data_IF_697065408590
#
_entry.id   IF_697065408590
#
_cell.length_a   1.000
_cell.length_b   1.000
_cell.length_c   1.000
_cell.angle_alpha   90.00
_cell.angle_beta   90.00
_cell.angle_gamma   90.00
#
_symmetry.space_group_name_H-M   'P 1'
#
loop_
_entity.id
_entity.type
_entity.pdbx_description
1 polymer ?
#
# COMPACT_ATOMS: atom_id res chain seq x y z
N UNK A 1 -18.86 7.84 4.75
CA UNK A 1 -17.97 7.03 5.09
C UNK A 1 -17.28 5.68 4.20
N UNK A 2 -18.13 5.48 2.83
CA UNK A 2 -17.32 4.89 2.01
C UNK A 2 -16.01 5.60 1.39
N UNK A 3 -15.82 6.63 1.43
CA UNK A 3 -14.56 7.44 1.07
C UNK A 3 -13.32 6.84 2.13
N UNK A 4 -13.58 6.79 2.92
CA UNK A 4 -12.34 6.58 4.01
C UNK A 4 -11.87 4.95 3.85
N UNK A 5 -12.59 4.19 2.85
CA UNK A 5 -11.86 2.61 2.66
C UNK A 5 -10.93 3.02 1.73
N UNK A 6 -10.80 4.05 0.57
CA UNK A 6 -9.82 4.37 -0.26
C UNK A 6 -8.38 4.99 0.68
N UNK A 7 -8.69 5.60 1.74
CA UNK A 7 -7.19 5.86 2.19
C UNK A 7 -6.91 4.62 3.38
N UNK A 8 -7.72 4.01 3.89
CA UNK A 8 -7.32 3.05 4.77
C UNK A 8 -6.98 1.95 4.78
N UNK A 9 -7.40 1.40 3.20
CA UNK A 9 -6.93 0.12 2.51
C UNK A 9 -5.47 0.44 2.71
N UNK A 10 -4.88 1.31 1.49
CA UNK A 10 -3.61 1.25 1.68
C UNK A 10 -2.67 1.37 2.69
N UNK A 11 -3.15 2.60 3.81
CA UNK A 11 -2.38 2.73 5.15
C UNK A 11 -2.56 1.21 5.75
N UNK A 12 -3.66 0.62 5.91
CA UNK A 12 -3.50 -0.79 6.73
C UNK A 12 -2.05 -1.82 5.83
N UNK A 13 -2.63 -1.53 4.75
CA UNK A 13 -1.52 -2.59 3.96
C UNK A 13 -0.48 -2.45 4.75
N UNK A 14 0.25 -0.83 4.50
CA UNK A 14 1.23 -0.59 4.83
C UNK A 14 2.06 -0.83 6.22
N UNK A 15 0.71 -0.70 7.47
CA UNK A 15 0.93 -1.02 8.86
C UNK A 15 1.41 -2.51 8.50
N UNK A 16 0.63 -3.37 7.83
CA UNK A 16 1.00 -5.53 7.71
C UNK A 16 1.99 -4.98 7.09
N UNK A 17 3.08 -4.89 6.25
CA UNK A 17 4.06 -4.94 5.28
C UNK A 17 5.36 -4.41 6.54
N UNK A 18 4.96 -3.23 7.34
CA UNK A 18 5.73 -3.03 8.47
C UNK A 18 5.82 -4.12 9.54
N UNK A 19 4.87 -4.98 10.02
CA UNK A 19 4.83 -6.12 10.33
C UNK A 19 5.41 -7.30 10.03
N UNK A 20 5.39 -7.88 9.17
CA UNK A 20 5.88 -8.62 7.97
C UNK A 20 8.09 -8.31 8.34
N UNK A 21 7.93 -6.80 8.03
CA UNK A 21 9.69 -6.60 7.79
C UNK A 21 10.20 -6.71 8.76
N UNK A 22 9.43 -6.20 10.02
CA UNK A 22 10.30 -6.71 11.32
C UNK A 22 10.15 -7.63 12.20
N UNK A 23 8.90 -8.68 11.29
CA UNK A 23 9.03 -10.47 11.73
C UNK A 23 10.25 -10.95 10.87
N UNK A 24 10.69 -10.51 9.71
CA UNK A 24 11.22 -11.30 9.06
C UNK A 24 12.98 -10.74 9.49
N UNK A 25 13.07 -9.23 9.93
CA UNK A 25 14.40 -9.09 10.90
C UNK A 25 14.63 -9.76 12.11
N UNK A 26 13.59 -10.18 12.70
CA UNK A 26 13.66 -10.37 14.14
C UNK A 26 14.16 -12.60 13.69
N UNK A 27 13.30 -12.56 12.74
CA UNK A 27 13.94 -14.28 12.68
C UNK A 27 15.19 -14.44 11.91
N UNK A 28 15.52 -13.39 11.67
CA UNK A 28 17.09 -13.65 11.19
C UNK A 28 17.86 -13.85 12.13
N UNK A 29 17.54 -13.13 13.11
CA UNK A 29 18.25 -13.35 14.97
C UNK A 29 17.96 -14.76 15.84
N UNK A 30 16.70 -15.33 15.23
CA UNK A 30 16.42 -16.22 15.59
C UNK A 30 15.29 -17.34 14.61
N UNK A 31 16.76 -18.32 13.91
CA UNK A 31 16.15 -19.28 12.72
C UNK A 31 14.85 -19.77 13.30
N UNK A 32 14.78 -20.49 14.80
CA UNK A 32 14.00 -20.89 15.46
C UNK A 32 12.45 -20.61 14.86
N UNK A 33 12.01 -19.48 15.07
CA UNK A 33 10.83 -19.09 14.94
C UNK A 33 10.31 -18.64 13.32
N UNK A 34 11.01 -19.71 12.57
CA UNK A 34 11.00 -19.43 10.56
C UNK A 34 9.51 -19.40 10.32
N UNK A 35 8.70 -20.20 11.33
CA UNK A 35 7.34 -20.24 11.30
C UNK A 35 6.31 -19.14 11.32
N UNK A 36 6.53 -18.51 11.92
CA UNK A 36 5.80 -16.92 12.51
C UNK A 36 5.86 -16.41 11.42
N UNK A 37 6.85 -15.41 10.63
CA UNK A 37 6.69 -14.60 9.35
C UNK A 37 6.09 -15.30 8.32
N UNK A 38 6.17 -16.36 8.31
CA UNK A 38 5.84 -17.29 7.12
C UNK A 38 4.22 -17.48 7.25
N UNK A 39 3.55 -17.45 8.55
CA UNK A 39 2.30 -17.81 8.53
C UNK A 39 1.46 -16.42 8.40
N UNK A 40 2.76 -15.33 8.77
CA UNK A 40 2.45 -14.11 8.65
C UNK A 40 2.40 -13.09 7.47
N UNK A 41 2.64 -13.57 6.52
CA UNK A 41 2.62 -13.53 5.05
C UNK A 41 2.12 -14.18 4.45
N UNK A 42 1.71 -15.20 4.36
CA UNK A 42 0.40 -15.80 4.36
C UNK A 42 -0.74 -15.23 4.45
N UNK A 43 -1.09 -14.55 5.82
CA UNK A 43 -2.16 -13.61 6.39
C UNK A 43 -2.29 -12.35 5.15
N UNK A 44 -1.05 -11.18 5.37
CA UNK A 44 -0.53 -10.27 4.35
C UNK A 44 -1.52 -10.42 3.35
N UNK A 45 -0.91 -11.64 2.19
CA UNK A 45 -1.04 -11.84 0.54
C UNK A 45 -3.15 -12.16 0.75
N UNK A 46 -3.17 -12.84 1.49
CA UNK A 46 -5.04 -12.90 1.71
C UNK A 46 -5.43 -12.06 2.00
N UNK A 47 -5.13 -10.81 2.87
CA UNK A 47 -5.83 -9.39 3.33
C UNK A 47 -5.67 -8.70 2.50
N UNK A 48 -3.84 -8.62 2.21
CA UNK A 48 -3.64 -7.65 0.56
C UNK A 48 -4.72 -7.59 -0.51
N UNK A 49 -5.20 -9.14 -0.80
CA UNK A 49 -6.10 -9.23 -1.91
C UNK A 49 -7.25 -8.56 -1.79
N UNK A 50 -7.96 -9.08 -0.17
CA UNK A 50 -9.62 -8.42 -0.09
C UNK A 50 -9.01 -7.00 0.00
N UNK A 51 -8.38 -6.09 0.99
CA UNK A 51 -7.88 -5.09 0.46
C UNK A 51 -8.15 -4.14 -0.76
N UNK A 52 -7.31 -4.71 -1.36
CA UNK A 52 -7.21 -4.36 -2.89
C UNK A 52 -8.15 -4.19 -3.42
N UNK A 53 -9.21 -5.26 -3.26
CA UNK A 53 -11.07 -5.48 -3.91
C UNK A 53 -11.56 -4.45 -3.57
N UNK A 54 -11.67 -4.31 -2.27
CA UNK A 54 -12.16 -3.10 -1.71
C UNK A 54 -12.11 -1.83 -2.21
N UNK A 55 -10.81 -1.71 -2.35
CA UNK A 55 -10.31 -0.66 -2.92
C UNK A 55 -10.53 -0.13 -4.37
N UNK A 56 -10.26 -1.37 -5.18
CA UNK A 56 -10.50 -0.84 -6.48
C UNK A 56 -12.13 -0.10 -6.64
N UNK A 57 -13.02 -1.50 -6.08
CA UNK A 57 -13.98 -1.01 -6.24
C UNK A 57 -15.09 0.24 -6.17
N UNK A 58 -14.33 0.67 -4.86
CA UNK A 58 -14.33 2.09 -3.97
C UNK A 58 -14.30 3.53 -4.70
N UNK A 59 -12.80 2.95 -5.48
CA UNK A 59 -12.23 4.34 -6.38
C UNK A 59 -12.84 4.51 -7.42
N UNK A 60 -13.20 3.40 -8.09
CA UNK A 60 -13.99 3.14 -9.57
C UNK A 60 -15.34 4.28 -9.10
N UNK A 61 -16.03 4.07 -8.40
CA UNK A 61 -17.27 4.72 -8.27
C UNK A 61 -16.78 6.04 -7.51
N UNK A 62 -15.83 6.58 -7.38
CA UNK A 62 -15.55 7.87 -6.51
C UNK A 62 -14.83 8.90 -7.46
N UNK A 63 -14.68 8.28 -9.15
CA UNK A 63 -13.84 8.68 -9.76
C UNK A 63 -14.30 10.42 -10.46
N UNK A 64 -15.28 10.65 -10.04
CA UNK A 64 -15.65 11.85 -10.27
C UNK A 64 -15.52 13.60 -9.22
N UNK A 65 -15.03 12.91 -7.94
CA UNK A 65 -14.84 13.65 -6.67
C UNK A 65 -13.78 14.11 -6.86
N UNK A 66 -12.95 15.68 -6.85
CA UNK A 66 -11.96 16.41 -6.80
C UNK A 66 -11.38 15.72 -5.66
N UNK A 67 -11.51 15.88 -4.11
CA UNK A 67 -11.34 15.48 -3.08
C UNK A 67 -10.33 14.09 -3.21
N UNK A 68 -10.54 13.39 -4.04
CA UNK A 68 -10.61 11.64 -3.84
C UNK A 68 -9.30 11.84 -4.63
N UNK A 69 -9.70 12.65 -5.77
CA UNK A 69 -8.12 13.07 -6.58
C UNK A 69 -6.90 13.57 -5.68
N UNK A 70 -6.80 14.48 -4.82
CA UNK A 70 -6.15 15.04 -4.29
C UNK A 70 -5.35 13.81 -3.31
N UNK A 71 -6.32 12.98 -2.81
CA UNK A 71 -5.93 12.06 -2.12
C UNK A 71 -5.21 11.23 -2.70
N UNK A 72 -5.78 11.01 -4.17
CA UNK A 72 -4.81 10.09 -4.83
C UNK A 72 -3.30 10.51 -5.09
N UNK A 73 -3.75 11.49 -5.37
CA UNK A 73 -1.92 12.12 -5.72
C UNK A 73 -0.93 12.49 -4.31
N UNK A 74 -2.10 12.53 -3.38
CA UNK A 74 -1.15 12.26 -1.91
C UNK A 74 -0.77 10.70 -1.40
N UNK A 75 -1.42 9.65 -2.45
CA UNK A 75 -0.93 8.53 -2.22
C UNK A 75 -0.16 7.81 -2.97
N UNK A 76 0.06 8.57 -4.54
CA UNK A 76 1.21 8.28 -5.19
C UNK A 76 2.82 8.83 -4.12
N UNK A 77 2.39 10.61 -3.80
CA UNK A 77 3.40 11.21 -3.52
C UNK A 77 4.07 10.62 -2.17
N UNK A 78 3.77 10.78 -1.34
CA UNK A 78 3.59 10.48 0.46
C UNK A 78 4.52 9.29 0.16
N UNK A 79 4.01 7.92 -0.12
CA UNK A 79 5.38 6.89 -0.09
C UNK A 79 6.68 6.82 -0.51
N UNK A 80 6.68 8.05 -1.85
CA UNK A 80 7.74 8.22 -2.42
C UNK A 80 9.02 9.27 -1.39
N UNK A 81 8.12 10.27 -0.42
CA UNK A 81 9.13 11.11 -0.09
C UNK A 81 9.38 10.13 0.97
N UNK A 82 8.91 9.26 1.66
CA UNK A 82 9.13 8.68 2.80
C UNK A 82 9.91 7.48 3.13
N UNK A 83 10.16 6.57 1.14
CA UNK A 83 11.30 5.96 1.03
C UNK A 83 12.12 6.81 0.58
N UNK A 84 12.26 7.70 0.06
CA UNK A 84 13.61 8.40 -0.07
C UNK A 84 14.38 9.20 1.49
N UNK A 85 13.15 9.56 2.23
CA UNK A 85 13.97 9.52 3.66
C UNK A 85 14.12 8.84 4.26
N UNK A 86 13.60 7.48 4.11
CA UNK A 86 14.39 5.97 5.25
C UNK A 86 15.75 6.06 4.46
N UNK A 87 16.17 5.83 3.02
CA UNK A 87 16.63 6.02 2.24
C UNK A 87 18.10 6.05 2.83
N UNK A 88 17.86 7.31 3.20
CA UNK A 88 18.82 8.40 3.52
C UNK A 88 19.64 8.14 4.68
N UNK A 89 18.51 7.27 5.82
CA UNK A 89 19.09 7.08 7.32
C UNK A 89 19.23 5.85 7.77
N UNK A 90 18.16 4.39 6.75
CA UNK A 90 19.06 3.53 7.41
C UNK A 90 18.77 3.05 5.80
N UNK A 91 19.57 2.37 4.64
CA UNK A 91 20.03 1.27 4.06
C UNK A 91 19.17 -0.01 4.04
N UNK A 92 19.28 -0.36 5.18
CA UNK A 92 19.43 -1.92 5.43
C UNK A 92 18.01 -2.70 5.31
N UNK A 93 16.95 -2.03 5.64
CA UNK A 93 15.64 -2.43 5.76
C UNK A 93 14.98 -2.94 4.11
N UNK A 94 14.33 -4.13 4.01
CA UNK A 94 14.08 -4.77 2.84
C UNK A 94 12.80 -4.37 3.16
N UNK A 95 12.67 -3.30 1.55
CA UNK A 95 11.71 -2.63 1.07
C UNK A 95 10.84 -3.13 0.09
N UNK A 96 10.68 -4.39 -0.22
CA UNK A 96 10.12 -4.96 -1.02
C UNK A 96 8.67 -5.36 -0.71
N UNK A 97 7.73 -5.65 0.42
CA UNK A 97 6.91 -5.64 0.95
C UNK A 97 5.82 -3.95 0.56
N UNK A 98 6.75 -2.95 0.59
CA UNK A 98 6.46 -1.44 0.90
C UNK A 98 6.22 -1.24 -0.54
N UNK A 99 7.01 -1.53 -1.59
CA UNK A 99 7.17 -1.54 -3.11
C UNK A 99 5.75 -2.68 -3.39
N UNK A 100 5.80 -3.82 -3.09
CA UNK A 100 4.67 -4.65 -3.45
C UNK A 100 3.06 -3.60 -3.49
N UNK A 101 2.81 -3.13 -2.01
CA UNK A 101 2.14 -2.22 -1.76
C UNK A 101 1.76 -1.11 -2.52
N UNK A 102 2.50 -0.65 -2.35
CA UNK A 102 2.50 0.49 -3.47
C UNK A 102 2.59 0.64 -4.84
N UNK A 103 3.17 -0.56 -5.54
CA UNK A 103 2.74 -0.50 -6.94
C UNK A 103 1.38 -1.10 -7.04
N UNK A 104 0.55 -1.94 -6.33
CA UNK A 104 -0.89 -2.49 -6.26
C UNK A 104 -1.70 -1.47 -5.92
N UNK A 105 -1.25 -0.25 -5.48
CA UNK A 105 -2.00 0.56 -4.93
C UNK A 105 -2.11 1.45 -6.38
N UNK A 106 -0.78 2.24 -6.65
CA UNK A 106 -0.68 2.83 -7.64
C UNK A 106 -1.45 2.79 -8.84
N UNK A 107 -1.70 1.41 -9.28
CA UNK A 107 -2.82 1.05 -10.65
C UNK A 107 -4.04 1.73 -10.09
N UNK A 108 -4.70 1.67 -9.13
CA UNK A 108 -5.71 2.21 -8.89
C UNK A 108 -5.83 3.47 -9.15
N UNK A 109 -4.79 3.98 -8.45
CA UNK A 109 -4.84 5.58 -7.99
C UNK A 109 -4.57 6.28 -9.63
N UNK A 110 -3.60 5.68 -10.49
CA UNK A 110 -3.56 6.15 -12.40
C UNK A 110 -4.61 5.90 -13.25
N UNK A 111 -5.64 4.70 -12.55
CA UNK A 111 -6.89 4.95 -13.12
C UNK A 111 -7.70 5.46 -12.96
N UNK A 112 -7.86 6.21 -11.70
CA UNK A 112 -8.69 7.22 -11.22
C UNK A 112 -8.33 8.79 -11.89
N UNK A 113 -7.46 8.68 -12.00
CA UNK A 113 -6.66 10.00 -12.36
C UNK A 113 -6.74 9.94 -14.22
N UNK A 114 -6.71 8.97 -14.71
CA UNK A 114 -6.36 8.72 -16.28
C UNK A 114 -8.34 8.91 -16.94
N UNK A 115 -9.10 8.62 -16.18
CA UNK A 115 -10.66 9.12 -16.28
C UNK A 115 -10.96 10.66 -16.24
N UNK A 116 -9.93 11.35 -15.53
CA UNK A 116 -10.07 13.00 -16.05
C UNK A 116 -9.74 13.45 -16.87
N UNK A 117 -8.52 12.81 -17.59
CA UNK A 117 -8.33 13.35 -18.55
C UNK A 117 -8.71 12.92 -19.85
N UNK A 118 -9.61 11.52 -19.97
CA UNK A 118 -10.47 11.72 -20.46
C UNK A 118 -11.93 12.70 -20.61
N UNK A 119 -12.37 12.73 -19.52
CA UNK A 119 -13.29 13.59 -19.28
C UNK A 119 -13.42 15.33 -19.52
N UNK A 120 -12.34 15.48 -19.64
CA UNK A 120 -11.87 17.00 -20.58
C UNK A 120 -12.02 17.14 -21.79
N UNK A 121 -11.72 16.28 -22.44
CA UNK A 121 -11.74 16.40 -23.88
C UNK A 121 -12.95 15.27 -24.45
#
# INVERSE_FOLDING_TARGET
MKKVLIFAAPAVSYLMAYGITVAEEQALYRPDMTMQPFILKCIFFVLLGVLLSLFTRHIAAETGNRVIHIICIAGIILPVLLWLYSIRHDPAGTMDYYFLVYFLYLGGYAAAFHVIIRNKH
#
